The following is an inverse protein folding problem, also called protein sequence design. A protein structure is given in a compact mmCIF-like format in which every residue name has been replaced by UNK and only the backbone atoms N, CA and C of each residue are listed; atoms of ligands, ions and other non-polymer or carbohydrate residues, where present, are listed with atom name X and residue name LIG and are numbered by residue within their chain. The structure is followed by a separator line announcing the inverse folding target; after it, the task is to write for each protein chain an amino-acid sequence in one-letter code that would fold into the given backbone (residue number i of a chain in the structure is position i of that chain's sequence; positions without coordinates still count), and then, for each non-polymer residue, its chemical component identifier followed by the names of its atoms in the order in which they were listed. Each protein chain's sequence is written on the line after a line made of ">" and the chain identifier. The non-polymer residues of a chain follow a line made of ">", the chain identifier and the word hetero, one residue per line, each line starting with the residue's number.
data_IF_601388905533
#
_entry.id   IF_601388905533
#
_cell.length_a   1.000
_cell.length_b   1.000
_cell.length_c   1.000
_cell.angle_alpha   90.00
_cell.angle_beta   90.00
_cell.angle_gamma   90.00
#
_symmetry.space_group_name_H-M   'P 1'
#
loop_
_entity.id
_entity.type
_entity.pdbx_description
1 polymer ?
#
# COMPACT_ATOMS: atom_id res chain seq x y z
N UNK A 1 19.20 13.84 3.30
CA UNK A 1 18.80 12.25 2.69
C UNK A 1 18.15 12.48 0.85
N UNK A 2 18.86 12.00 -0.09
CA UNK A 2 18.12 11.77 -1.36
C UNK A 2 16.85 11.26 -1.42
N UNK A 3 16.55 10.00 -0.62
CA UNK A 3 15.02 9.54 -0.05
C UNK A 3 13.93 10.49 -0.07
N UNK A 4 14.24 11.95 0.57
CA UNK A 4 13.02 12.38 0.86
C UNK A 4 13.37 13.80 0.34
N UNK A 5 12.14 14.01 -0.47
CA UNK A 5 12.25 15.62 -1.34
C UNK A 5 11.42 16.39 0.07
N UNK A 6 12.17 17.65 -0.18
CA UNK A 6 11.53 18.96 0.91
C UNK A 6 10.34 19.56 -0.13
N UNK A 7 9.28 19.64 0.59
CA UNK A 7 8.30 20.54 -0.14
C UNK A 7 7.79 21.34 1.02
N UNK A 8 6.64 22.64 0.13
CA UNK A 8 6.04 23.06 1.45
C UNK A 8 4.96 23.19 1.33
N UNK A 9 4.24 23.61 2.30
CA UNK A 9 2.63 23.80 2.38
C UNK A 9 1.96 25.19 1.98
N UNK A 10 0.61 25.37 1.85
CA UNK A 10 0.21 26.43 1.47
C UNK A 10 1.03 27.68 2.17
N UNK A 11 0.94 27.84 3.71
CA UNK A 11 1.64 28.44 4.51
C UNK A 11 2.97 28.10 5.13
N UNK A 12 3.64 28.10 3.93
CA UNK A 12 5.05 27.92 3.95
C UNK A 12 5.97 26.96 5.03
N UNK A 13 5.09 26.40 5.68
CA UNK A 13 5.73 25.06 6.76
C UNK A 13 6.74 23.76 5.58
N UNK A 14 7.89 23.59 5.97
CA UNK A 14 8.47 22.48 5.12
C UNK A 14 7.61 21.33 5.78
N UNK A 15 7.49 20.24 4.63
CA UNK A 15 7.29 18.82 4.69
C UNK A 15 7.99 17.73 4.07
N UNK A 16 8.50 17.14 4.72
CA UNK A 16 9.78 15.76 4.09
C UNK A 16 8.69 15.18 3.17
N UNK A 17 8.67 14.55 1.70
CA UNK A 17 8.50 14.21 1.22
C UNK A 17 8.95 12.42 0.55
N UNK A 18 8.37 11.61 0.96
CA UNK A 18 8.74 9.98 0.35
C UNK A 18 8.56 10.05 -0.46
N UNK A 19 8.48 9.39 -2.07
CA UNK A 19 7.78 8.86 -3.06
C UNK A 19 7.63 7.31 -3.30
N UNK A 20 6.88 6.86 -3.45
CA UNK A 20 6.69 5.69 -3.81
C UNK A 20 5.84 5.55 -5.58
N UNK A 21 6.48 4.85 -6.16
CA UNK A 21 6.46 4.68 -7.85
C UNK A 21 5.65 3.53 -7.95
N UNK A 22 5.32 2.73 -6.89
CA UNK A 22 4.54 1.24 -7.56
C UNK A 22 3.70 1.10 -5.55
N UNK A 23 2.31 1.14 -6.18
CA UNK A 23 1.42 1.19 -4.99
C UNK A 23 0.61 -0.26 -5.51
N UNK A 24 -0.53 0.27 -6.12
CA UNK A 24 -1.02 -0.99 -6.14
C UNK A 24 -1.37 -1.62 -7.84
N UNK A 25 0.00 -1.05 -8.60
CA UNK A 25 -0.09 -1.44 -10.06
C UNK A 25 0.00 -3.46 -10.31
N UNK A 26 0.86 -3.40 -9.57
CA UNK A 26 0.82 -5.00 -9.22
C UNK A 26 -0.12 -6.22 -8.73
N UNK A 27 -0.68 -5.33 -7.51
CA UNK A 27 -2.10 -5.71 -7.52
C UNK A 27 -3.20 -5.74 -7.86
N UNK A 28 -3.29 -5.13 -9.16
CA UNK A 28 -4.40 -4.60 -10.06
C UNK A 28 -4.11 -5.80 -10.97
N UNK A 29 -3.34 -6.05 -11.66
CA UNK A 29 -2.71 -7.28 -12.00
C UNK A 29 -3.34 -7.88 -11.47
N UNK A 30 -3.39 -8.66 -10.43
CA UNK A 30 -3.22 -9.61 -10.06
C UNK A 30 -5.04 -10.05 -9.43
N UNK A 31 -5.94 -9.47 -8.95
CA UNK A 31 -7.21 -8.85 -8.70
C UNK A 31 -7.84 -8.87 -9.92
N UNK A 32 -6.61 -8.72 -11.76
CA UNK A 32 -7.67 -8.76 -12.80
C UNK A 32 -7.38 -10.40 -13.01
N UNK A 33 -6.18 -11.31 -12.79
CA UNK A 33 -6.01 -12.49 -12.98
C UNK A 33 -6.92 -13.78 -12.07
N UNK A 34 -7.16 -13.13 -11.03
CA UNK A 34 -8.20 -13.53 -9.83
C UNK A 34 -9.58 -13.58 -10.35
N UNK A 35 -10.19 -12.30 -11.32
CA UNK A 35 -10.86 -12.24 -11.72
C UNK A 35 -11.06 -13.06 -13.21
N UNK A 36 -10.19 -13.38 -13.98
CA UNK A 36 -10.25 -14.10 -15.06
C UNK A 36 -10.69 -15.77 -14.36
N UNK A 37 -9.98 -16.08 -13.12
CA UNK A 37 -10.25 -17.22 -12.74
C UNK A 37 -11.19 -17.55 -12.50
N UNK A 38 -12.20 -16.73 -11.66
CA UNK A 38 -13.43 -16.47 -10.73
C UNK A 38 -14.67 -16.65 -12.06
N UNK A 39 -14.09 -15.86 -13.58
CA UNK A 39 -15.54 -16.34 -14.73
C UNK A 39 -14.62 -17.59 -15.16
N UNK A 40 -13.84 -17.85 -15.23
CA UNK A 40 -13.32 -19.30 -16.16
C UNK A 40 -13.97 -20.58 -15.28
N UNK A 41 -14.46 -20.03 -13.74
CA UNK A 41 -15.10 -21.15 -12.93
C UNK A 41 -16.44 -20.65 -12.75
N UNK A 42 -17.24 -20.02 -13.78
CA UNK A 42 -18.71 -19.49 -13.74
C UNK A 42 -18.99 -18.52 -12.76
N UNK A 43 -17.72 -18.10 -12.12
CA UNK A 43 -18.44 -16.89 -11.03
C UNK A 43 -18.62 -15.92 -11.49
N UNK A 44 -19.63 -14.57 -11.18
CA UNK A 44 -19.34 -13.45 -11.61
C UNK A 44 -19.25 -12.56 -10.96
N UNK A 45 -18.44 -11.39 -10.77
CA UNK A 45 -18.58 -10.20 -9.82
C UNK A 45 -18.11 -9.18 -11.04
N UNK A 46 -17.87 -7.92 -10.08
CA UNK A 46 -18.02 -6.78 -10.81
C UNK A 46 -16.41 -6.08 -10.31
N UNK A 47 -15.67 -5.21 -10.89
CA UNK A 47 -14.48 -5.16 -10.68
C UNK A 47 -14.16 -4.66 -9.29
N UNK A 48 -15.35 -3.75 -9.04
CA UNK A 48 -15.40 -3.27 -7.09
C UNK A 48 -15.69 -4.01 -6.50
N UNK A 49 -16.42 -5.59 -6.38
CA UNK A 49 -16.48 -6.98 -5.67
C UNK A 49 -15.69 -7.27 -5.97
N UNK A 50 -14.88 -7.57 -6.85
CA UNK A 50 -13.63 -8.32 -6.85
C UNK A 50 -12.60 -7.63 -5.85
N UNK A 51 -12.14 -6.33 -5.83
CA UNK A 51 -11.57 -5.41 -5.03
C UNK A 51 -11.46 -5.59 -3.58
N UNK A 52 -13.03 -5.46 -3.30
CA UNK A 52 -13.76 -5.05 -1.90
C UNK A 52 -13.49 -6.56 -1.02
N UNK A 53 -13.88 -7.79 -1.93
CA UNK A 53 -14.14 -9.28 -1.23
C UNK A 53 -12.48 -9.77 -1.48
N UNK A 54 -11.38 -9.20 -2.37
CA UNK A 54 -9.94 -10.36 -2.19
C UNK A 54 -9.35 -9.38 -0.92
N UNK A 55 -9.42 -7.74 -1.34
CA UNK A 55 -8.72 -7.15 -0.26
C UNK A 55 -9.04 -7.36 1.23
N UNK A 56 -10.02 -8.04 1.67
CA UNK A 56 -11.02 -7.98 2.82
C UNK A 56 -10.31 -9.47 3.45
N UNK A 57 -10.01 -10.51 2.73
CA UNK A 57 -9.43 -11.49 3.06
C UNK A 57 -7.87 -11.30 3.06
N UNK A 58 -7.24 -10.52 3.46
CA UNK A 58 -5.60 -10.13 3.91
C UNK A 58 -6.01 -10.12 5.47
N UNK A 59 -7.02 -9.18 5.81
CA UNK A 59 -7.47 -9.44 7.10
C UNK A 59 -7.21 -10.93 8.02
N UNK A 60 -7.40 -11.74 7.62
CA UNK A 60 -7.33 -12.92 7.62
C UNK A 60 -6.06 -13.22 7.93
N UNK A 61 -5.35 -12.92 7.33
CA UNK A 61 -3.76 -13.78 6.60
C UNK A 61 -3.18 -13.18 8.13
N UNK A 62 -2.15 -14.03 7.92
CA UNK A 62 -1.18 -14.36 9.69
C UNK A 62 0.02 -13.01 9.02
N UNK A 63 0.41 -13.07 10.55
CA UNK A 63 1.24 -11.60 10.32
C UNK A 63 2.31 -11.60 9.79
N UNK A 64 2.97 -12.76 9.43
CA UNK A 64 4.23 -12.91 9.07
C UNK A 64 3.59 -13.37 7.64
N UNK A 65 2.64 -13.06 6.81
CA UNK A 65 1.91 -13.34 5.34
C UNK A 65 2.21 -15.23 5.06
N UNK A 66 2.42 -15.80 6.29
CA UNK A 66 2.64 -17.07 6.41
C UNK A 66 3.81 -17.17 5.42
N UNK A 67 4.65 -16.75 5.55
CA UNK A 67 6.42 -16.88 4.90
C UNK A 67 5.94 -16.56 3.34
N UNK A 68 5.51 -15.62 2.96
CA UNK A 68 5.40 -15.63 1.35
C UNK A 68 6.16 -13.97 1.45
N UNK A 69 7.12 -13.74 0.24
CA UNK A 69 8.08 -12.63 0.00
C UNK A 69 7.00 -12.20 -1.29
N UNK A 70 6.43 -11.05 -1.15
CA UNK A 70 6.10 -10.54 -2.44
C UNK A 70 7.19 -9.23 -2.37
N UNK A 71 7.49 -8.98 -4.21
CA UNK A 71 8.28 -7.90 -4.71
C UNK A 71 7.73 -7.40 -5.75
N UNK A 72 7.00 -5.85 -5.66
CA UNK A 72 5.83 -5.66 -6.88
C UNK A 72 6.43 -4.48 -7.53
N UNK A 73 7.64 -3.93 -7.83
CA UNK A 73 8.22 -2.71 -8.61
C UNK A 73 8.08 -3.34 -9.60
N UNK A 74 7.27 -2.73 -10.79
CA UNK A 74 6.75 -2.75 -11.76
C UNK A 74 7.49 -1.78 -12.29
N UNK A 75 7.35 -0.83 -12.13
CA UNK A 75 8.06 0.81 -12.77
C UNK A 75 9.44 1.08 -11.63
N UNK A 76 10.23 -0.15 -11.78
CA UNK A 76 11.11 0.57 -10.72
C UNK A 76 10.60 1.23 -9.68
N UNK A 77 11.99 1.31 -8.83
CA UNK A 77 11.66 2.12 -7.21
C UNK A 77 12.73 2.74 -6.87
N UNK A 78 12.43 4.87 -6.83
CA UNK A 78 13.94 5.59 -6.40
C UNK A 78 14.14 5.63 -5.11
N UNK A 79 13.57 5.11 -4.43
CA UNK A 79 14.06 4.87 -3.11
C UNK A 79 14.86 3.66 -2.58
N UNK A 80 14.86 2.45 -3.34
CA UNK A 80 15.13 1.85 -3.21
C UNK A 80 16.59 1.30 -4.34
N UNK A 81 16.92 2.35 -5.47
CA UNK A 81 17.96 2.25 -6.62
C UNK A 81 17.61 1.57 -7.44
N UNK A 82 16.51 1.49 -7.50
CA UNK A 82 16.01 0.41 -9.07
C UNK A 82 15.43 1.36 -10.18
N UNK A 83 15.97 1.59 -11.64
CA UNK A 83 15.03 2.10 -12.35
C UNK A 83 14.46 1.24 -12.93
N UNK A 84 14.47 -0.32 -13.14
CA UNK A 84 13.09 -1.27 -14.13
C UNK A 84 12.99 -2.40 -12.86
N UNK A 85 11.77 -2.77 -12.45
CA UNK A 85 11.52 -3.57 -11.61
C UNK A 85 10.99 -4.96 -12.58
N UNK A 86 10.99 -6.25 -11.75
CA UNK A 86 10.20 -7.22 -12.11
C UNK A 86 9.72 -7.64 -10.71
N UNK A 87 8.26 -7.58 -10.78
CA UNK A 87 7.36 -8.40 -9.81
C UNK A 87 7.76 -10.22 -9.55
N UNK A 88 8.03 -10.09 -8.49
CA UNK A 88 8.06 -11.26 -7.77
C UNK A 88 8.03 -12.23 -6.65
N UNK A 89 6.63 -12.57 -6.55
CA UNK A 89 6.26 -14.00 -5.13
C UNK A 89 7.38 -14.90 -5.07
N UNK A 90 7.69 -14.85 -3.78
CA UNK A 90 8.48 -16.23 -3.54
C UNK A 90 8.09 -16.89 -2.50
N UNK A 91 7.87 -17.72 -2.48
CA UNK A 91 7.87 -19.24 -0.97
C UNK A 91 8.55 -20.19 -1.22
N UNK A 92 8.79 -20.80 0.49
CA UNK A 92 9.43 -21.48 0.63
C UNK A 92 8.25 -23.01 0.64
N UNK A 93 8.76 -24.18 1.05
CA UNK A 93 8.24 -25.32 1.02
C UNK A 93 6.75 -25.43 2.41
N UNK A 94 7.47 -24.99 3.27
CA UNK A 94 6.84 -24.67 4.37
C UNK A 94 6.16 -23.84 4.36
N UNK A 95 5.77 -22.70 3.45
CA UNK A 95 4.85 -21.43 3.51
C UNK A 95 3.24 -21.48 3.69
N UNK A 96 2.86 -20.79 4.46
CA UNK A 96 0.96 -21.07 4.68
C UNK A 96 0.65 -20.26 3.65
N UNK A 97 0.52 -20.97 2.09
CA UNK A 97 0.26 -20.29 1.14
C UNK A 97 -1.31 -20.66 0.97
N UNK A 98 -2.24 -19.26 1.46
CA UNK A 98 -3.39 -18.90 1.22
C UNK A 98 -3.69 -17.83 0.43
N UNK A 99 -5.22 -17.19 0.28
CA UNK A 99 -5.41 -16.32 -0.54
C UNK A 99 -5.24 -15.10 0.60
N UNK A 100 -5.47 -15.59 1.47
CA UNK A 100 -5.32 -14.23 2.60
C UNK A 100 -3.78 -13.99 2.75
N UNK A 101 -3.04 -15.11 2.94
CA UNK A 101 -1.46 -14.60 3.25
C UNK A 101 -0.85 -13.81 1.53
N UNK A 102 -1.15 -14.34 0.52
CA UNK A 102 -0.87 -13.69 -0.76
C UNK A 102 -1.07 -12.46 -0.37
N UNK A 103 -2.95 -11.78 -0.74
CA UNK A 103 -3.21 -10.65 -0.84
C UNK A 103 -2.17 -9.52 0.22
N UNK A 104 -2.24 -10.32 1.60
CA UNK A 104 -1.73 -9.37 2.56
C UNK A 104 -0.47 -9.34 2.39
N UNK A 105 0.71 -10.05 1.45
CA UNK A 105 1.84 -9.97 1.17
C UNK A 105 2.22 -8.96 0.10
N UNK A 106 1.24 -8.54 -0.99
CA UNK A 106 1.38 -7.75 -1.80
C UNK A 106 0.69 -6.47 -1.27
N UNK A 107 -0.18 -5.89 -0.51
CA UNK A 107 -0.25 -5.08 0.33
C UNK A 107 0.49 -4.25 0.94
N UNK A 108 1.79 -5.76 1.74
CA UNK A 108 2.60 -5.23 2.80
C UNK A 108 3.92 -4.62 1.30
N UNK A 109 3.82 -5.22 0.28
CA UNK A 109 4.40 -5.10 -0.46
C UNK A 109 4.82 -3.10 -1.50
N UNK A 110 3.23 -3.61 -1.59
CA UNK A 110 2.85 -1.67 -1.79
C UNK A 110 3.25 -0.89 -1.21
N UNK A 111 3.54 -0.94 0.18
CA UNK A 111 3.90 -0.07 1.44
C UNK A 111 5.47 -0.01 1.16
N UNK A 112 6.35 -0.83 0.82
CA UNK A 112 7.23 -1.22 1.51
C UNK A 112 8.76 0.22 1.40
N UNK A 113 8.14 0.45 0.09
CA UNK A 113 8.85 2.23 -0.30
C UNK A 113 8.26 3.57 0.87
N UNK A 114 7.51 3.37 0.64
CA UNK A 114 6.77 4.68 1.89
C UNK A 114 7.55 4.15 3.35
N UNK A 115 7.75 2.98 3.79
CA UNK A 115 8.12 2.56 4.78
C UNK A 115 9.33 2.71 5.14
N UNK A 116 10.62 2.73 3.98
CA UNK A 116 11.98 2.91 3.91
C UNK A 116 11.74 4.42 4.30
N UNK A 117 11.19 5.64 3.60
CA UNK A 117 10.92 6.73 3.67
C UNK A 117 11.21 7.32 5.49
N UNK A 118 9.96 6.61 5.61
CA UNK A 118 9.57 7.08 6.84
C UNK A 118 10.45 6.04 7.70
N UNK A 119 11.42 5.19 8.10
CA UNK A 119 12.37 4.76 8.71
C UNK A 119 13.00 6.37 8.78
N UNK A 120 13.86 6.63 7.54
CA UNK A 120 14.66 7.91 7.29
C UNK A 120 13.83 9.12 8.67
N UNK A 121 12.94 9.34 8.56
CA UNK A 121 12.06 10.59 9.37
C UNK A 121 12.45 9.92 10.84
N UNK A 122 11.66 8.63 11.07
CA UNK A 122 12.08 8.10 12.60
C UNK A 122 13.49 7.86 13.24
N UNK A 123 13.87 7.36 12.49
CA UNK A 123 15.38 6.07 12.86
C UNK A 123 16.57 7.50 13.12
N UNK A 124 16.58 8.20 11.57
CA UNK A 124 17.41 9.23 11.40
C UNK A 124 17.54 10.72 12.00
N UNK A 125 16.22 11.18 11.32
CA UNK A 125 15.79 12.72 12.21
C UNK A 125 15.30 12.16 13.07
N UNK A 126 14.82 11.57 13.98
CA UNK A 126 14.46 11.64 15.09
C UNK A 126 12.94 11.91 15.48
N UNK A 127 12.26 11.80 14.52
CA UNK A 127 10.57 12.51 14.24
C UNK A 127 9.73 11.52 15.26
N UNK A 128 9.12 12.43 16.00
CA UNK A 128 7.67 11.83 16.28
C UNK A 128 6.55 11.64 15.54
N UNK A 129 5.89 10.45 15.54
CA UNK A 129 4.67 10.18 14.87
C UNK A 129 3.66 9.98 15.57
N UNK A 130 2.94 10.51 15.49
CA UNK A 130 1.80 10.18 16.50
C UNK A 130 0.72 9.51 15.93
N UNK A 131 -0.09 9.84 14.80
CA UNK A 131 -0.96 9.12 13.66
C UNK A 131 -0.38 9.35 12.06
N UNK A 132 -1.05 8.49 11.61
CA UNK A 132 -0.67 8.95 10.00
C UNK A 132 -2.44 9.06 9.58
N UNK A 133 -2.08 9.97 8.62
CA UNK A 133 -3.74 10.24 7.91
C UNK A 133 -3.56 9.85 6.55
N UNK A 134 -5.13 8.88 6.34
CA UNK A 134 -4.92 7.88 4.91
C UNK A 134 -5.79 8.84 4.42
N UNK A 135 -5.12 9.21 3.36
CA UNK A 135 -5.97 9.14 1.63
C UNK A 135 -5.67 8.31 0.62
N UNK A 136 -6.49 8.56 -0.34
CA UNK A 136 -6.66 8.20 -1.83
C UNK A 136 -7.31 6.26 -1.73
N UNK A 137 -6.83 5.89 -2.68
CA UNK A 137 -7.50 4.49 -3.38
C UNK A 137 -7.53 3.76 -2.72
N UNK A 138 -6.15 3.40 -2.03
CA UNK A 138 -5.47 2.43 -0.69
C UNK A 138 -6.94 2.24 0.46
N UNK A 139 -7.11 3.49 0.95
CA UNK A 139 -8.31 3.97 1.74
C UNK A 139 -9.53 3.72 1.61
N UNK A 140 -10.31 3.06 0.20
CA UNK A 140 -11.72 2.90 -0.22
C UNK A 140 -11.83 1.30 0.06
N UNK A 141 -11.21 0.52 0.26
CA UNK A 141 -11.92 -0.66 1.05
C UNK A 141 -12.07 -0.69 2.61
N UNK A 142 -13.00 -0.65 3.05
CA UNK A 142 -13.21 -0.52 4.49
C UNK A 142 -12.21 -1.25 5.38
N UNK A 143 -11.55 -0.65 6.32
CA UNK A 143 -10.61 -1.60 7.50
C UNK A 143 -9.51 -1.48 6.51
N UNK A 144 -9.43 -2.14 5.70
CA UNK A 144 -8.31 -2.88 5.08
C UNK A 144 -6.92 -2.20 5.11
N UNK A 145 -6.85 -0.58 4.04
CA UNK A 145 -5.95 0.04 3.92
C UNK A 145 -5.32 1.19 5.51
N UNK A 146 -6.23 1.11 6.39
CA UNK A 146 -6.33 1.62 7.76
C UNK A 146 -5.41 0.60 8.65
N UNK A 147 -5.25 -0.95 8.87
CA UNK A 147 -5.56 -2.26 9.37
C UNK A 147 -3.60 -2.44 8.93
N UNK A 148 -3.52 -2.59 7.54
CA UNK A 148 -2.31 -3.14 6.71
C UNK A 148 -1.32 -2.00 6.77
N UNK A 149 -1.81 -0.92 6.95
CA UNK A 149 -0.60 0.44 6.92
C UNK A 149 -0.47 0.76 8.18
N UNK A 150 -1.10 0.44 9.52
CA UNK A 150 -0.97 0.52 11.33
C UNK A 150 0.21 -0.33 10.94
N UNK A 151 -0.01 -1.94 10.56
CA UNK A 151 0.66 -2.88 10.65
C UNK A 151 2.03 -2.29 10.08
N UNK A 152 1.82 -2.02 9.05
CA UNK A 152 3.42 -1.84 8.69
C UNK A 152 4.30 -1.30 8.80
N UNK A 153 3.85 0.42 9.64
CA UNK A 153 4.19 1.25 10.05
C UNK A 153 4.42 0.94 11.85
N UNK A 154 3.65 0.78 12.41
CA UNK A 154 3.77 0.37 13.85
C UNK A 154 2.96 1.81 14.37
N UNK A 155 2.20 2.52 13.26
CA UNK A 155 1.73 4.20 13.57
C UNK A 155 0.20 3.85 13.64
N UNK A 156 -0.85 4.22 14.89
CA UNK A 156 -2.25 4.16 14.28
C UNK A 156 -2.28 5.26 13.11
N UNK A 157 -3.71 4.59 12.11
CA UNK A 157 -3.80 5.17 11.02
C UNK A 157 -5.15 5.64 11.23
N UNK A 158 -5.59 7.08 10.66
CA UNK A 158 -6.97 7.44 10.63
C UNK A 158 -7.81 7.89 9.28
N UNK A 159 -8.58 7.76 9.28
CA UNK A 159 -9.42 8.53 7.77
C UNK A 159 -10.24 9.62 7.96
N UNK A 160 -9.96 10.59 7.05
CA UNK A 160 -11.19 11.62 6.83
C UNK A 160 -12.38 11.19 6.29
N UNK A 161 -13.91 11.29 6.59
CA UNK A 161 -14.99 11.34 5.66
C UNK A 161 -14.70 11.61 4.28
N UNK A 162 -13.83 12.74 4.25
CA UNK A 162 -13.17 12.58 2.61
C UNK A 162 -12.40 12.05 2.13
N UNK A 163 -11.72 10.80 2.81
CA UNK A 163 -10.36 10.05 2.12
C UNK A 163 -10.49 9.70 1.11
N UNK A 164 -11.34 8.76 0.66
CA UNK A 164 -11.47 8.42 -0.75
C UNK A 164 -11.41 9.71 -2.00
N UNK A 165 -11.63 10.67 -1.49
CA UNK A 165 -11.67 12.14 -2.33
C UNK A 165 -10.92 13.33 -2.05
N UNK A 166 -9.66 13.46 -1.10
CA UNK A 166 -8.97 13.69 -0.35
C UNK A 166 -8.13 14.76 -1.52
N UNK A 167 -8.12 14.81 -2.51
CA UNK A 167 -6.85 15.61 -3.34
C UNK A 167 -7.79 16.52 -4.34
N UNK A 168 -9.22 16.25 -4.75
CA UNK A 168 -9.86 16.81 -5.18
C UNK A 168 -10.62 17.49 -4.21
N UNK A 169 -11.06 17.46 -3.14
CA UNK A 169 -11.50 18.69 -1.99
C UNK A 169 -10.32 19.33 -1.82
N UNK A 170 -9.32 18.80 -1.03
CA UNK A 170 -8.26 19.87 -1.10
C UNK A 170 -7.64 20.44 -2.14
N UNK A 171 -7.79 20.66 -3.26
CA UNK A 171 -7.44 21.84 -4.39
C UNK A 171 -8.77 22.53 -4.40
N UNK A 172 -9.51 22.00 -4.09
CA UNK A 172 -11.22 22.67 -4.07
C UNK A 172 -11.28 24.10 -2.79
N UNK A 173 -9.91 23.68 -1.52
CA UNK A 173 -10.06 24.30 -1.06
C UNK A 173 -9.26 25.15 -0.74
N UNK A 174 -8.12 25.35 -2.05
CA UNK A 174 -7.06 26.32 -2.49
C UNK A 174 -7.66 27.37 -3.44
N UNK A 175 -8.44 26.84 -4.04
CA UNK A 175 -9.06 27.51 -5.49
C UNK A 175 -10.02 29.22 -5.07
#
# INVERSE_FOLDING_TARGET
>A
HPEIDLVSTPDGKLVGMAHSNNCSSDMDAWIQLLGEAAEALGAKASTTELYNNLLQTALDGDPDCGGLLSYGYISGEHITGFEEGRPLLARSSNSHFTLANFIRAHLFSALCAMRTGLDVLLKDEGAQIEEIRGHGGFFKSPEVGQRIMAAATGTPVSLLQSAGEGGAWGIALLA
#
